data_IF_504340704664
#
_entry.id   IF_504340704664
#
_cell.length_a   1.000
_cell.length_b   1.000
_cell.length_c   1.000
_cell.angle_alpha   90.00
_cell.angle_beta   90.00
_cell.angle_gamma   90.00
#
_symmetry.space_group_name_H-M   'P 1'
#
loop_
_entity.id
_entity.type
_entity.pdbx_description
1 polymer ?
#
# COMPACT_ATOMS: atom_id res chain seq x y z
N UNK A 1 10.06 8.37 16.49
CA UNK A 1 10.55 8.09 15.72
C UNK A 1 9.89 7.03 15.31
N UNK A 2 9.41 6.63 14.00
CA UNK A 2 8.70 5.77 13.60
C UNK A 2 9.72 4.01 13.17
N UNK A 3 9.64 3.05 13.82
CA UNK A 3 10.13 2.29 13.19
C UNK A 3 10.70 1.95 11.88
N UNK A 4 9.41 2.28 11.16
CA UNK A 4 10.14 1.52 9.51
C UNK A 4 10.39 2.69 8.88
N UNK A 5 10.24 4.00 9.45
CA UNK A 5 11.62 5.03 9.32
C UNK A 5 12.78 4.49 8.96
N UNK A 6 13.39 4.39 10.60
CA UNK A 6 14.72 3.91 10.67
C UNK A 6 14.75 2.59 10.08
N UNK A 7 13.94 1.64 9.33
CA UNK A 7 14.52 0.15 8.91
C UNK A 7 14.98 1.00 7.39
N UNK A 8 14.12 1.70 7.19
CA UNK A 8 14.21 2.42 5.69
C UNK A 8 15.46 2.93 5.48
N UNK A 9 16.02 3.77 6.45
CA UNK A 9 17.84 4.35 6.47
C UNK A 9 18.95 3.29 6.72
N UNK A 10 18.43 2.27 7.40
CA UNK A 10 19.14 1.43 7.68
C UNK A 10 19.28 0.93 6.06
N UNK A 11 18.75 0.36 5.68
CA UNK A 11 18.31 -0.72 4.50
C UNK A 11 19.00 0.64 3.45
N UNK A 12 18.80 1.46 3.53
CA UNK A 12 19.58 2.56 2.70
C UNK A 12 21.02 2.61 2.50
N UNK A 13 21.41 2.59 3.67
CA UNK A 13 22.95 2.54 4.24
C UNK A 13 23.05 1.33 3.81
N UNK A 14 22.27 0.08 3.70
CA UNK A 14 23.00 -1.12 3.39
C UNK A 14 23.21 -1.33 1.70
N UNK A 15 22.23 -0.47 0.86
CA UNK A 15 22.50 -0.42 -0.40
C UNK A 15 23.46 0.49 -0.88
N UNK A 16 23.55 1.82 -0.49
CA UNK A 16 24.68 2.48 -0.48
C UNK A 16 26.25 1.78 -0.52
N UNK A 17 26.03 0.90 0.34
CA UNK A 17 27.66 0.01 0.96
C UNK A 17 28.04 -0.78 -0.09
N UNK A 18 26.57 -1.46 -0.36
CA UNK A 18 26.47 -3.16 -1.59
C UNK A 18 26.45 -2.61 -2.92
N UNK A 19 26.43 -1.45 -3.03
CA UNK A 19 26.44 -0.72 -4.57
C UNK A 19 24.88 -1.28 -5.57
N UNK A 20 23.68 -1.45 -4.68
CA UNK A 20 22.23 -1.69 -5.74
C UNK A 20 21.49 -0.41 -5.55
N UNK A 21 22.47 -0.24 -7.08
CA UNK A 21 21.69 1.54 -7.48
C UNK A 21 19.75 0.88 -7.75
N UNK A 22 19.48 -0.05 -7.71
CA UNK A 22 18.14 -0.14 -8.16
C UNK A 22 17.12 -0.07 -6.83
N UNK A 23 17.88 -0.13 -5.68
CA UNK A 23 17.08 -0.23 -4.42
C UNK A 23 17.35 1.00 -3.64
N UNK A 24 18.51 1.07 -3.62
CA UNK A 24 18.89 2.59 -2.92
C UNK A 24 18.54 4.08 -4.43
N UNK A 25 17.85 3.91 -5.36
CA UNK A 25 16.80 4.88 -5.92
C UNK A 25 15.79 4.61 -5.47
N UNK A 26 14.93 3.43 -5.64
CA UNK A 26 13.89 2.98 -4.53
C UNK A 26 13.26 3.94 -3.47
N UNK A 27 14.52 3.46 -2.58
CA UNK A 27 14.33 4.20 -1.30
C UNK A 27 14.43 5.53 -1.25
N UNK A 28 15.30 5.86 -2.01
CA UNK A 28 15.38 7.29 -2.36
C UNK A 28 14.13 8.11 -2.81
N UNK A 29 13.34 7.28 -3.67
CA UNK A 29 12.17 8.02 -3.82
C UNK A 29 11.27 7.73 -3.07
N UNK A 30 11.16 6.98 -2.34
CA UNK A 30 10.22 6.53 -0.75
C UNK A 30 10.26 7.32 0.20
N UNK A 31 11.62 8.03 0.54
CA UNK A 31 11.98 9.09 1.20
C UNK A 31 10.96 10.07 0.74
N UNK A 32 11.69 10.19 -0.66
CA UNK A 32 11.01 11.54 -0.75
C UNK A 32 9.21 11.74 -0.78
N UNK A 33 8.85 10.99 -1.09
CA UNK A 33 7.53 11.04 -0.74
C UNK A 33 7.16 11.15 0.39
N UNK A 34 7.42 10.17 1.13
CA UNK A 34 7.49 10.44 2.77
C UNK A 34 7.55 11.90 3.23
N UNK A 35 8.84 12.78 2.97
CA UNK A 35 9.04 13.92 2.94
C UNK A 35 7.43 14.90 2.13
N UNK A 36 6.87 14.83 1.45
CA UNK A 36 5.75 15.39 0.48
C UNK A 36 4.93 14.75 1.67
N UNK A 37 4.21 13.99 1.80
CA UNK A 37 3.23 13.09 2.60
C UNK A 37 3.40 14.59 3.77
N UNK A 38 4.44 14.62 4.51
CA UNK A 38 4.73 15.40 5.58
C UNK A 38 4.81 16.60 5.46
N UNK A 39 4.91 17.42 4.40
CA UNK A 39 4.46 18.64 3.95
C UNK A 39 3.21 19.14 3.61
N UNK A 40 2.43 18.24 3.15
CA UNK A 40 1.18 18.23 2.80
C UNK A 40 -0.12 18.42 3.96
N UNK A 41 0.83 17.75 4.83
CA UNK A 41 0.44 17.22 6.00
C UNK A 41 0.32 18.70 6.86
N UNK A 42 1.19 19.67 6.70
CA UNK A 42 1.81 21.20 7.64
C UNK A 42 2.93 21.24 8.44
N UNK A 43 3.48 20.10 8.26
CA UNK A 43 4.85 19.12 9.46
C UNK A 43 5.93 19.62 8.70
N UNK A 44 6.41 20.56 8.13
CA UNK A 44 7.75 20.99 7.78
C UNK A 44 8.39 19.19 6.58
N UNK A 45 9.55 19.11 6.89
CA UNK A 45 9.83 17.97 6.51
C UNK A 45 10.74 17.00 7.06
N UNK A 46 10.49 17.24 8.45
CA UNK A 46 10.59 16.32 9.31
C UNK A 46 9.90 14.84 9.47
N UNK A 47 10.43 13.95 8.82
CA UNK A 47 9.45 12.19 8.81
C UNK A 47 9.21 11.54 9.42
N UNK A 48 9.65 11.64 11.07
CA UNK A 48 10.04 11.20 12.12
C UNK A 48 8.46 11.59 13.37
N UNK A 49 8.36 12.74 12.69
CA UNK A 49 6.44 12.45 12.92
C UNK A 49 5.41 12.35 12.32
N UNK A 50 5.60 11.34 11.33
CA UNK A 50 4.79 10.53 11.07
C UNK A 50 4.08 9.68 11.53
N UNK A 51 2.97 8.87 11.89
CA UNK A 51 2.37 7.91 12.42
C UNK A 51 2.96 6.68 11.24
N UNK A 52 2.78 5.50 12.28
CA UNK A 52 2.67 4.46 11.25
C UNK A 52 1.96 4.10 10.01
N UNK A 53 0.74 4.50 10.09
CA UNK A 53 -0.53 4.46 9.75
C UNK A 53 -0.16 5.28 8.34
N UNK A 54 0.43 6.44 8.27
CA UNK A 54 0.75 8.06 7.45
C UNK A 54 1.79 7.16 6.60
N UNK A 55 2.80 6.18 6.88
CA UNK A 55 4.02 5.97 6.50
C UNK A 55 3.57 4.53 5.65
N UNK A 56 2.28 4.05 5.98
CA UNK A 56 1.90 2.67 5.95
C UNK A 56 0.85 3.31 4.05
N UNK A 57 0.42 4.02 4.41
CA UNK A 57 -0.23 4.95 3.47
C UNK A 57 0.38 5.17 2.04
N UNK A 58 1.42 5.99 2.64
CA UNK A 58 2.18 6.49 1.88
C UNK A 58 3.39 5.35 0.76
N UNK A 59 3.71 3.78 1.31
CA UNK A 59 4.36 3.05 0.98
C UNK A 59 3.11 2.39 0.18
N UNK A 60 1.62 1.81 0.77
CA UNK A 60 0.77 2.06 -0.35
C UNK A 60 0.84 2.30 -1.70
N UNK A 61 0.50 3.85 -1.56
CA UNK A 61 0.05 5.00 -3.12
C UNK A 61 1.03 4.61 -3.65
N UNK A 62 2.72 4.29 -3.28
CA UNK A 62 3.71 4.25 -4.27
C UNK A 62 3.60 2.72 -5.15
N UNK A 63 3.34 1.91 -3.91
CA UNK A 63 3.19 0.71 -4.83
C UNK A 63 1.91 0.79 -5.90
N UNK A 64 1.16 1.32 -5.40
CA UNK A 64 -0.19 1.35 -6.74
C UNK A 64 0.23 2.42 -7.92
N UNK A 65 0.62 3.36 -7.63
CA UNK A 65 1.41 3.65 -8.50
C UNK A 65 2.26 3.18 -9.75
N UNK A 66 3.12 2.31 -9.08
CA UNK A 66 4.10 1.57 -10.09
C UNK A 66 2.83 0.66 -10.66
N UNK A 67 2.10 -0.13 -9.93
CA UNK A 67 1.20 -1.31 -10.42
C UNK A 67 0.63 -0.82 -11.57
N UNK A 68 0.15 0.71 -11.51
CA UNK A 68 -0.21 1.46 -12.43
C UNK A 68 0.73 1.70 -13.61
N UNK A 69 1.71 1.79 -13.57
CA UNK A 69 2.77 2.00 -14.31
C UNK A 69 3.32 0.90 -15.49
N UNK A 70 3.44 -0.30 -14.53
CA UNK A 70 4.06 -1.54 -14.90
C UNK A 70 2.57 -1.72 -16.07
N UNK A 71 1.24 -1.75 -16.10
CA UNK A 71 0.18 -1.94 -16.26
C UNK A 71 0.39 -1.51 -17.88
N UNK A 72 0.33 -0.53 -17.51
CA UNK A 72 0.76 1.05 -18.85
C UNK A 72 1.87 0.12 -19.76
N UNK A 73 2.92 0.01 -19.16
CA UNK A 73 4.23 -0.68 -19.97
C UNK A 73 3.98 -2.12 -20.98
N UNK A 74 3.05 -2.42 -19.96
CA UNK A 74 2.76 -3.70 -20.98
C UNK A 74 2.29 -4.20 -21.85
N UNK A 75 0.76 -2.68 -21.96
CA UNK A 75 0.15 -3.01 -22.75
C UNK A 75 0.79 -2.09 -23.53
N UNK A 76 2.00 -1.32 -23.40
CA UNK A 76 2.47 -0.69 -24.65
C UNK A 76 3.75 -1.33 -25.30
N UNK A 77 3.92 -2.80 -24.91
CA UNK A 77 5.04 -3.61 -25.13
C UNK A 77 6.46 -3.22 -24.56
N UNK A 78 6.57 -2.73 -23.71
CA UNK A 78 7.86 -2.07 -22.88
C UNK A 78 8.08 -2.65 -21.39
N UNK A 79 8.19 -3.92 -21.79
CA UNK A 79 8.39 -5.15 -20.76
C UNK A 79 9.81 -4.90 -19.71
N UNK A 80 10.57 -4.15 -19.84
CA UNK A 80 11.95 -3.63 -19.98
C UNK A 80 11.39 -3.21 -18.57
N UNK A 81 10.60 -1.93 -18.86
CA UNK A 81 10.22 -0.94 -18.14
C UNK A 81 8.83 -1.38 -16.97
N UNK A 82 8.29 -2.40 -17.26
CA UNK A 82 7.28 -3.44 -16.85
C UNK A 82 7.83 -4.43 -15.59
N UNK A 83 9.30 -4.68 -15.69
CA UNK A 83 10.02 -5.57 -14.83
C UNK A 83 10.85 -4.62 -13.94
N UNK A 84 11.21 -3.49 -14.40
CA UNK A 84 11.86 -2.40 -13.37
C UNK A 84 11.06 -1.99 -12.81
N UNK A 85 9.48 -1.20 -12.63
CA UNK A 85 8.58 -1.26 -11.59
C UNK A 85 8.15 -2.38 -10.93
N UNK A 86 8.08 -3.80 -11.81
CA UNK A 86 7.59 -5.18 -10.41
C UNK A 86 8.84 -5.08 -9.32
N UNK A 87 10.01 -4.69 -9.82
CA UNK A 87 11.38 -4.88 -8.82
C UNK A 87 11.40 -3.51 -8.10
N UNK A 88 10.64 -2.85 -8.10
CA UNK A 88 10.93 -1.28 -6.89
C UNK A 88 9.55 -2.06 -6.35
N UNK A 89 8.47 -2.40 -6.56
CA UNK A 89 7.33 -2.72 -6.29
C UNK A 89 7.81 -3.82 -4.81
N UNK A 90 8.75 -5.09 -4.78
CA UNK A 90 8.96 -5.84 -4.07
C UNK A 90 10.04 -5.12 -3.12
N UNK A 91 10.62 -4.20 -3.59
CA UNK A 91 11.75 -3.48 -2.41
C UNK A 91 10.48 -3.01 -1.47
N UNK A 92 9.20 -2.69 -2.14
CA UNK A 92 8.53 -1.61 -1.60
C UNK A 92 7.31 -2.10 -0.51
N UNK A 93 7.07 -3.47 -0.92
CA UNK A 93 6.22 -4.23 -0.42
C UNK A 93 7.20 -5.06 1.05
N UNK A 94 8.21 -4.68 1.26
CA UNK A 94 8.92 -5.58 2.47
C UNK A 94 8.45 -4.32 3.73
N UNK A 95 8.19 -2.85 2.95
CA UNK A 95 7.73 -2.17 4.36
C UNK A 95 6.17 -2.10 4.79
N UNK A 96 5.16 -2.89 3.83
CA UNK A 96 4.14 -3.44 4.43
C UNK A 96 3.89 -3.87 5.27
N UNK A 97 3.12 -3.94 6.41
CA UNK A 97 2.56 -5.16 6.81
C UNK A 97 2.00 -6.41 6.08
N UNK A 98 2.06 -7.41 6.93
CA UNK A 98 1.55 -8.43 6.17
C UNK A 98 0.70 -8.81 6.04
N UNK A 99 0.03 -9.08 4.07
CA UNK A 99 -1.35 -9.01 3.59
C UNK A 99 -1.66 -10.07 3.66
N UNK A 100 -3.27 -9.75 3.73
CA UNK A 100 -4.35 -10.86 3.71
C UNK A 100 -4.52 -11.89 2.42
N UNK A 101 -4.80 -12.82 3.19
CA UNK A 101 -5.07 -13.70 1.95
C UNK A 101 -6.81 -13.55 1.37
N UNK A 102 -7.15 -13.64 0.44
CA UNK A 102 -8.21 -13.43 -0.51
C UNK A 102 -9.44 -14.23 0.92
N UNK A 103 -9.16 -15.75 1.62
CA UNK A 103 -10.37 -15.86 2.39
C UNK A 103 -10.34 -15.37 3.89
N UNK A 104 -8.93 -14.92 3.84
CA UNK A 104 -9.02 -13.82 5.36
C UNK A 104 -9.72 -12.87 4.91
N UNK A 105 -9.71 -11.51 3.96
CA UNK A 105 -10.81 -10.81 3.88
C UNK A 105 -12.14 -11.16 3.26
N UNK A 106 -12.31 -12.25 3.06
CA UNK A 106 -13.90 -12.15 2.78
C UNK A 106 -14.42 -12.91 4.01
N UNK A 107 -13.34 -13.92 5.53
CA UNK A 107 -14.10 -13.82 6.48
C UNK A 107 -14.11 -12.46 7.11
N UNK A 108 -13.20 -11.42 7.26
CA UNK A 108 -13.56 -10.22 7.83
C UNK A 108 -14.61 -9.52 7.34
N UNK A 109 -15.10 -9.19 5.69
CA UNK A 109 -16.05 -8.79 5.48
C UNK A 109 -17.24 -9.70 5.68
N UNK A 110 -17.43 -10.32 5.93
CA UNK A 110 -18.39 -10.94 6.19
C UNK A 110 -18.80 -10.83 7.63
N UNK A 111 -17.83 -10.98 8.37
CA UNK A 111 -17.62 -10.78 9.63
C UNK A 111 -18.74 -9.01 10.12
N UNK A 112 -17.60 -8.29 9.50
CA UNK A 112 -18.21 -6.83 9.48
C UNK A 112 -19.61 -7.05 9.15
N UNK A 113 -20.41 -7.33 8.00
CA UNK A 113 -21.51 -7.10 7.20
C UNK A 113 -22.25 -8.39 8.51
N UNK A 114 -22.28 -9.04 9.67
CA UNK A 114 -23.21 -9.76 10.74
C UNK A 114 -22.74 -9.15 11.96
N UNK A 115 -22.06 -7.84 11.85
CA UNK A 115 -22.17 -7.02 13.10
C UNK A 115 -23.08 -5.78 12.60
N UNK A 116 -23.16 -5.65 11.33
CA UNK A 116 -23.79 -4.03 11.00
C UNK A 116 -25.50 -4.59 10.80
N UNK A 117 -25.42 -6.04 10.66
CA UNK A 117 -26.86 -6.48 10.27
C UNK A 117 -27.28 -6.69 9.14
N UNK A 118 -28.75 -6.42 8.70
CA UNK A 118 -28.85 -7.24 7.20
C UNK A 118 -28.69 -6.06 5.94
N UNK A 119 -27.46 -6.10 5.23
CA UNK A 119 -26.68 -5.44 4.21
C UNK A 119 -27.22 -5.80 2.69
N UNK A 120 -27.48 -4.94 2.08
CA UNK A 120 -27.87 -5.33 0.73
C UNK A 120 -26.84 -4.63 -0.37
N UNK A 121 -27.30 -4.83 -1.43
CA UNK A 121 -26.08 -4.41 -2.40
C UNK A 121 -25.76 -2.53 -2.64
N UNK A 122 -27.20 -2.08 -2.02
CA UNK A 122 -27.67 -0.91 -1.67
C UNK A 122 -26.38 -0.15 -0.81
N UNK A 123 -26.01 -1.17 0.22
CA UNK A 123 -25.21 -0.45 1.27
C UNK A 123 -23.76 -0.93 1.27
N UNK A 124 -23.33 -1.07 -0.21
CA UNK A 124 -21.76 -1.30 -0.73
C UNK A 124 -20.74 0.07 0.06
N UNK A 125 -21.38 0.99 0.53
CA UNK A 125 -20.60 2.57 0.50
C UNK A 125 -20.55 2.49 2.12
N UNK A 126 -21.46 1.79 2.64
CA UNK A 126 -21.17 1.87 4.42
C UNK A 126 -20.71 0.56 4.71
N UNK A 127 -20.77 -0.84 3.92
CA UNK A 127 -19.82 -1.69 4.32
C UNK A 127 -18.47 -1.34 3.36
N UNK A 128 -18.04 -0.86 3.11
CA UNK A 128 -16.57 -0.50 2.26
C UNK A 128 -16.29 0.81 3.08
N UNK A 129 -16.42 1.47 4.28
CA UNK A 129 -16.26 2.08 4.76
C UNK A 129 -15.72 1.91 6.09
N UNK A 130 -16.65 0.77 6.79
CA UNK A 130 -15.97 -0.16 7.75
C UNK A 130 -14.73 -1.27 7.51
N UNK A 131 -14.91 -1.47 5.94
CA UNK A 131 -13.85 -2.57 5.62
C UNK A 131 -13.01 -1.93 5.56
N UNK A 132 -12.53 -0.67 4.89
CA UNK A 132 -11.23 -0.05 4.90
C UNK A 132 -10.58 0.60 6.17
N UNK A 133 -11.56 0.98 6.93
CA UNK A 133 -11.10 0.66 8.43
C UNK A 133 -10.49 -0.28 9.08
N UNK A 134 -11.19 -1.44 8.94
CA UNK A 134 -9.80 -2.44 9.05
C UNK A 134 -8.62 -3.44 8.63
N UNK A 135 -9.17 -3.07 7.20
CA UNK A 135 -8.16 -3.63 6.01
C UNK A 135 -7.05 -2.70 5.44
N UNK A 136 -7.68 -1.40 6.01
CA UNK A 136 -6.53 -0.33 5.25
C UNK A 136 -4.63 -1.01 5.60
N UNK A 137 -4.22 -0.89 4.46
CA UNK A 137 -2.44 -1.67 4.77
C UNK A 137 -2.39 -2.73 4.67
N UNK A 138 -3.39 -3.78 5.02
CA UNK A 138 -3.12 -5.04 5.09
C UNK A 138 -3.84 -6.14 3.98
N UNK A 139 -4.71 -5.19 2.92
CA UNK A 139 -5.56 -5.74 1.86
C UNK A 139 -5.36 -4.38 1.02
N UNK A 140 -5.16 -4.99 -0.20
CA UNK A 140 -5.43 -4.44 -1.65
C UNK A 140 -6.47 -3.79 -1.68
N UNK A 141 -7.10 -1.91 -1.56
CA UNK A 141 -8.43 -1.45 -1.93
C UNK A 141 -9.22 -2.02 -3.04
N UNK A 142 -8.75 -2.33 -4.23
CA UNK A 142 -9.28 -3.31 -5.30
C UNK A 142 -9.48 -4.41 -4.54
N UNK A 143 -9.09 -5.12 -3.98
CA UNK A 143 -9.61 -6.22 -3.88
C UNK A 143 -10.39 -6.65 -2.82
N UNK A 144 -10.50 -5.88 -1.58
CA UNK A 144 -11.73 -5.40 -1.15
C UNK A 144 -12.79 -4.79 -1.18
N UNK A 145 -12.78 -3.92 -2.62
CA UNK A 145 -13.78 -3.77 -3.28
C UNK A 145 -14.41 -4.98 -4.43
N UNK A 146 -14.13 -5.41 -4.67
CA UNK A 146 -14.30 -6.35 -5.27
C UNK A 146 -14.87 -7.87 -4.16
N UNK A 147 -14.01 -8.15 -3.25
CA UNK A 147 -14.95 -8.73 -2.23
C UNK A 147 -16.19 -8.33 -1.35
N UNK A 148 -16.31 -6.94 -0.83
CA UNK A 148 -17.67 -6.50 -0.84
C UNK A 148 -17.94 -6.65 -1.71
N UNK A 149 -18.26 -6.35 -3.27
CA UNK A 149 -19.27 -6.36 -3.88
C UNK A 149 -19.45 -8.26 -4.06
N UNK A 150 -19.03 -9.37 -3.71
CA UNK A 150 -18.96 -10.37 -4.34
C UNK A 150 -19.78 -10.97 -2.91
N UNK A 151 -19.72 -10.46 -1.77
CA UNK A 151 -20.54 -11.05 -0.11
C UNK A 151 -21.46 -10.21 -0.77
N UNK A 152 -22.13 -9.06 -0.70
CA UNK A 152 -23.01 -8.49 -0.89
C UNK A 152 -23.88 -8.97 -2.11
N UNK A 153 -23.79 -9.23 -3.06
CA UNK A 153 -24.23 -9.95 -4.01
C UNK A 153 -24.71 -11.59 -3.96
N UNK A 154 -24.63 -12.13 -2.93
CA UNK A 154 -24.94 -13.26 -2.44
C UNK A 154 -26.50 -13.42 -1.57
#
# INVERSE_FOLDING_TARGET
MSILYNQINEDLKKAMRAKQELELSTLRMLIAALKNKKIALGGGTNVDDLTDEQFIETVASEIKKRKDSQAVYEQGGRQDLADKEAAEIIILEKYMPAQLSDEEIEATIKEIISLMGEMTPADFGKVMGQAMGKLKGKADGAKVTAMVKKVLAK
#
